data_IF_031899369633
#
_entry.id   IF_031899369633
#
_cell.length_a   1.000
_cell.length_b   1.000
_cell.length_c   1.000
_cell.angle_alpha   90.00
_cell.angle_beta   90.00
_cell.angle_gamma   90.00
#
_symmetry.space_group_name_H-M   'P 1'
#
loop_
_entity.id
_entity.type
_entity.pdbx_description
1 polymer ?
#
# COMPACT_ATOMS: atom_id res chain seq x y z
N UNK A 1 3.48 1.19 -18.20
CA UNK A 1 1.73 1.77 -17.04
C UNK A 1 1.77 0.95 -16.54
N UNK A 2 2.38 0.72 -15.06
CA UNK A 2 2.10 -0.13 -13.88
C UNK A 2 1.44 0.51 -12.97
N UNK A 3 0.11 -0.30 -12.56
CA UNK A 3 -1.03 0.49 -11.77
C UNK A 3 -1.13 -0.34 -10.82
N UNK A 4 -1.59 0.35 -9.60
CA UNK A 4 -1.16 -0.45 -8.42
C UNK A 4 -3.39 -0.92 -8.01
N UNK A 5 -3.23 -1.97 -8.34
CA UNK A 5 -4.78 -2.26 -7.58
C UNK A 5 -5.36 -2.12 -6.27
N UNK A 6 -6.28 -1.18 -6.05
CA UNK A 6 -6.84 -1.64 -4.69
C UNK A 6 -8.27 -1.67 -4.61
N UNK A 7 -8.91 -2.42 -3.48
CA UNK A 7 -10.22 -2.53 -3.20
C UNK A 7 -10.49 -1.73 -2.00
N UNK A 8 -11.76 -0.54 -2.75
CA UNK A 8 -11.91 0.01 -1.86
C UNK A 8 -13.24 -0.42 -1.36
N UNK A 9 -13.29 -0.62 0.21
CA UNK A 9 -14.24 -1.14 0.90
C UNK A 9 -15.10 -0.24 0.90
N UNK A 10 -15.51 0.99 1.07
CA UNK A 10 -16.62 1.94 1.08
C UNK A 10 -17.26 1.89 -0.06
N UNK A 11 -16.59 1.91 -1.37
CA UNK A 11 -17.02 1.44 -2.80
C UNK A 11 -17.50 0.50 -2.82
N UNK A 12 -17.00 -0.59 -2.22
CA UNK A 12 -17.23 -2.07 -2.56
C UNK A 12 -16.92 -3.09 -3.77
N UNK A 13 -15.52 -1.77 -4.16
CA UNK A 13 -15.16 -1.62 -5.60
C UNK A 13 -13.65 -1.80 -5.94
N UNK A 14 -13.00 -2.35 -7.13
CA UNK A 14 -11.60 -2.51 -7.45
C UNK A 14 -11.05 -1.04 -7.91
N UNK A 15 -10.50 -0.66 -7.22
CA UNK A 15 -10.01 1.09 -7.96
C UNK A 15 -8.50 1.01 -8.38
N UNK A 16 -8.15 1.32 -9.66
CA UNK A 16 -6.83 1.60 -9.79
C UNK A 16 -6.37 3.04 -9.98
N UNK A 17 -5.11 3.06 -8.90
CA UNK A 17 -4.48 3.80 -8.78
C UNK A 17 -3.09 3.93 -9.32
N UNK A 18 -2.70 5.16 -9.60
CA UNK A 18 -1.20 5.43 -10.59
C UNK A 18 0.04 5.00 -9.47
N UNK A 19 1.26 4.81 -9.81
CA UNK A 19 2.50 4.69 -8.95
C UNK A 19 2.62 6.12 -8.88
N UNK A 20 2.08 7.34 -9.05
CA UNK A 20 2.64 8.61 -8.52
C UNK A 20 1.66 9.17 -7.43
N UNK A 21 0.81 8.37 -7.21
CA UNK A 21 -0.20 8.51 -5.69
C UNK A 21 -0.62 7.63 -4.88
N UNK A 22 0.67 6.90 -5.04
CA UNK A 22 0.63 5.45 -4.00
C UNK A 22 2.45 5.97 -3.54
N UNK A 23 2.09 5.30 -1.81
CA UNK A 23 3.07 5.83 -1.20
C UNK A 23 3.36 4.11 -0.58
N UNK A 24 5.24 3.55 -0.56
CA UNK A 24 5.25 2.69 0.63
C UNK A 24 5.40 2.84 1.83
N UNK A 25 5.21 2.06 2.56
CA UNK A 25 5.14 2.07 4.43
C UNK A 25 5.41 1.21 4.71
N UNK A 26 6.46 1.15 5.50
CA UNK A 26 6.98 -0.56 6.23
C UNK A 26 5.94 -0.23 7.93
N UNK A 27 5.74 -1.24 7.87
CA UNK A 27 5.69 -0.85 9.56
C UNK A 27 6.14 -1.70 10.09
N UNK A 28 6.80 -1.88 11.24
CA UNK A 28 7.76 -2.43 11.76
C UNK A 28 6.79 -2.82 13.54
N UNK A 29 6.82 -3.78 13.65
CA UNK A 29 6.07 -3.80 15.03
C UNK A 29 6.58 -5.32 15.59
N UNK A 30 7.28 -5.29 16.80
CA UNK A 30 7.31 -5.68 17.92
C UNK A 30 6.15 -6.72 18.40
N UNK A 31 6.13 -7.94 18.20
CA UNK A 31 5.24 -9.14 19.07
C UNK A 31 5.85 -9.64 19.82
N UNK A 32 5.78 -10.36 21.08
CA UNK A 32 6.09 -11.58 21.61
C UNK A 32 7.55 -11.85 21.51
N UNK A 33 8.21 -10.64 21.30
CA UNK A 33 10.26 -9.96 21.58
C UNK A 33 10.46 -10.99 19.93
N UNK A 34 9.41 -11.21 19.16
CA UNK A 34 10.16 -10.95 17.44
C UNK A 34 9.75 -9.86 17.19
N UNK A 35 10.50 -9.17 16.01
CA UNK A 35 10.23 -7.91 15.02
C UNK A 35 9.42 -8.52 13.97
N UNK A 36 8.03 -8.09 13.71
CA UNK A 36 7.62 -8.02 12.26
C UNK A 36 7.62 -7.58 11.46
N UNK A 37 8.05 -6.98 10.41
CA UNK A 37 7.80 -5.83 9.36
C UNK A 37 7.21 -6.70 8.56
N UNK A 38 5.69 -5.26 8.18
CA UNK A 38 5.12 -5.47 7.22
C UNK A 38 4.88 -4.37 6.63
N UNK A 39 5.01 -4.97 5.29
CA UNK A 39 5.30 -4.06 3.78
C UNK A 39 3.77 -3.68 3.42
N UNK A 40 3.64 -2.69 3.21
CA UNK A 40 2.29 -1.81 3.00
C UNK A 40 2.38 -0.71 1.83
N UNK A 41 1.66 -0.46 0.76
CA UNK A 41 1.69 0.82 -0.13
C UNK A 41 0.15 1.34 0.27
N UNK A 42 0.26 2.86 0.28
CA UNK A 42 -0.89 3.23 0.47
C UNK A 42 -1.23 4.08 -0.64
N UNK A 43 -2.41 4.61 -1.16
CA UNK A 43 -2.69 5.40 -1.95
C UNK A 43 -4.29 6.20 -1.44
N UNK A 44 -4.50 7.37 -1.67
CA UNK A 44 -5.80 7.87 -1.85
C UNK A 44 -6.72 7.91 -3.05
N UNK A 45 -7.55 7.33 -2.77
CA UNK A 45 -8.83 7.39 -3.82
C UNK A 45 -9.27 8.67 -4.17
N UNK A 46 -9.65 9.24 -5.26
CA UNK A 46 -10.50 10.59 -5.79
C UNK A 46 -11.69 10.98 -4.54
N UNK A 47 -12.36 9.98 -3.91
CA UNK A 47 -13.29 10.49 -2.77
C UNK A 47 -12.43 10.84 -1.85
N UNK A 48 -11.24 10.86 -1.27
CA UNK A 48 -10.34 10.93 -0.10
C UNK A 48 -9.83 9.61 0.78
N UNK A 49 -10.75 9.26 0.24
CA UNK A 49 -10.64 7.50 0.73
C UNK A 49 -9.02 6.72 1.52
N UNK A 50 -8.42 6.96 2.09
CA UNK A 50 -7.21 6.12 2.19
C UNK A 50 -7.34 4.70 1.83
N UNK A 51 -6.75 4.30 1.26
CA UNK A 51 -6.28 2.80 0.81
C UNK A 51 -5.24 2.63 1.20
N UNK A 52 -4.69 1.15 2.24
CA UNK A 52 -3.97 0.48 2.50
C UNK A 52 -3.82 -1.02 1.65
N UNK A 53 -3.10 -1.22 1.28
CA UNK A 53 -3.01 -2.50 0.81
C UNK A 53 -1.45 -2.84 1.04
N UNK A 54 -1.60 -4.50 2.13
CA UNK A 54 -0.38 -5.12 2.32
C UNK A 54 0.16 -5.96 1.32
N UNK A 55 1.15 -6.28 1.28
CA UNK A 55 1.86 -7.03 0.63
C UNK A 55 3.30 -7.32 1.02
N UNK A 56 3.80 -8.97 0.23
CA UNK A 56 4.84 -9.46 0.70
C UNK A 56 6.07 -8.22 0.07
N UNK A 57 7.47 -8.84 1.06
CA UNK A 57 8.18 -7.93 0.82
C UNK A 57 9.04 -7.73 -0.67
N UNK A 58 8.49 -8.68 -1.39
CA UNK A 58 8.99 -9.08 -2.97
C UNK A 58 8.16 -8.11 -3.79
N UNK A 59 6.38 -8.16 -3.53
CA UNK A 59 5.89 -7.53 -4.32
C UNK A 59 5.77 -5.98 -4.31
N UNK A 60 6.16 -5.54 -2.71
CA UNK A 60 6.42 -4.30 -2.15
C UNK A 60 8.10 -3.58 -2.99
N UNK A 61 9.13 -4.20 -3.30
CA UNK A 61 10.37 -4.44 -4.04
C UNK A 61 9.98 -4.18 -5.47
N UNK A 62 8.85 -4.77 -5.81
CA UNK A 62 9.09 -4.73 -7.31
C UNK A 62 7.62 -3.20 -7.94
N UNK A 63 7.05 -2.65 -6.58
CA UNK A 63 6.00 -1.41 -7.04
C UNK A 63 7.36 -0.52 -6.89
N UNK A 64 6.65 0.47 -8.08
CA UNK A 64 7.29 1.88 -8.16
C UNK A 64 6.87 2.65 -7.58
N UNK A 65 5.94 2.96 -6.66
CA UNK A 65 5.47 4.00 -5.88
C UNK A 65 6.24 4.46 -5.03
N UNK A 66 6.76 5.95 -4.89
CA UNK A 66 7.58 6.46 -3.78
C UNK A 66 7.62 6.01 -2.51
N UNK A 67 8.78 6.46 -1.62
CA UNK A 67 8.69 6.25 -0.14
C UNK A 67 7.65 7.39 0.17
N UNK A 68 6.96 6.83 1.27
CA UNK A 68 6.57 7.88 2.07
C UNK A 68 8.24 8.50 2.85
N UNK A 69 7.96 10.05 2.66
CA UNK A 69 9.11 10.61 2.92
C UNK A 69 9.14 11.05 4.62
#
# INVERSE_FOLDING_TARGET
MAAQKFYNVKKRESVTIDEGKCTKVIYSKTVAGKVQERYAVRAKDDDGTNLTRFMSKKDFDAAKCPTAK
#
